data_IF_927669846822
#
_entry.id   IF_927669846822
#
_cell.length_a   1.000
_cell.length_b   1.000
_cell.length_c   1.000
_cell.angle_alpha   90.00
_cell.angle_beta   90.00
_cell.angle_gamma   90.00
#
_symmetry.space_group_name_H-M   'P 1'
#
loop_
_entity.id
_entity.type
_entity.pdbx_description
1 polymer ?
#
# COMPACT_ATOMS: atom_id res chain seq x y z
N UNK A 1 8.76 16.03 29.96
CA UNK A 1 8.06 16.10 28.51
C UNK A 1 6.89 17.25 27.92
N UNK A 2 7.52 17.60 27.15
CA UNK A 2 6.08 18.24 26.02
C UNK A 2 5.67 17.67 25.68
N UNK A 3 4.18 17.51 25.47
CA UNK A 3 3.02 17.25 24.75
C UNK A 3 3.25 17.23 23.25
N UNK A 4 2.67 16.51 21.97
CA UNK A 4 3.12 16.57 20.73
C UNK A 4 2.64 18.21 20.11
N UNK A 5 1.83 19.09 20.64
CA UNK A 5 1.58 20.48 20.60
C UNK A 5 2.52 21.54 21.39
N UNK A 6 2.95 21.27 22.24
CA UNK A 6 3.64 22.43 23.13
C UNK A 6 4.94 22.62 23.04
N UNK A 7 6.16 21.49 22.57
CA UNK A 7 6.84 21.45 21.75
C UNK A 7 7.13 22.74 20.72
N UNK A 8 6.12 22.66 19.56
CA UNK A 8 5.93 22.67 18.41
C UNK A 8 5.45 24.35 18.75
N UNK A 9 4.46 24.72 19.15
CA UNK A 9 4.18 25.84 19.37
C UNK A 9 5.47 26.83 19.94
N UNK A 10 6.25 26.53 20.71
CA UNK A 10 7.12 27.05 21.27
C UNK A 10 8.58 26.98 20.30
N UNK A 11 8.75 26.32 19.58
CA UNK A 11 9.47 26.68 18.67
C UNK A 11 8.92 27.77 17.28
N UNK A 12 7.96 27.72 17.02
CA UNK A 12 6.98 28.24 15.39
C UNK A 12 5.99 29.33 15.81
N UNK A 13 5.35 29.54 16.82
CA UNK A 13 4.63 30.12 17.40
C UNK A 13 3.08 29.29 17.29
N UNK A 14 2.28 30.21 17.26
CA UNK A 14 0.51 29.84 17.13
C UNK A 14 -0.04 30.39 15.59
N UNK A 15 -0.13 29.20 14.90
CA UNK A 15 0.04 29.08 13.54
C UNK A 15 -1.62 28.90 13.48
N UNK A 16 -1.88 29.56 11.86
CA UNK A 16 -3.34 29.01 11.32
C UNK A 16 -3.47 27.53 11.54
N UNK A 17 -4.65 27.45 11.05
CA UNK A 17 -5.45 25.86 11.23
C UNK A 17 -5.00 24.86 10.35
N UNK A 18 -4.27 24.28 11.27
CA UNK A 18 -3.61 22.81 10.12
C UNK A 18 -4.84 21.93 9.77
N UNK A 19 -3.86 21.11 8.35
CA UNK A 19 -4.51 20.15 7.43
C UNK A 19 -3.55 19.02 7.33
N UNK A 20 -3.73 17.80 7.81
CA UNK A 20 -2.93 16.61 7.75
C UNK A 20 -2.61 16.36 6.42
N UNK A 21 -1.95 15.84 5.93
CA UNK A 21 -2.06 15.05 4.32
C UNK A 21 -0.89 13.76 4.46
N UNK A 22 -1.19 12.87 3.36
CA UNK A 22 -1.02 11.70 3.80
C UNK A 22 0.57 11.48 3.02
N UNK A 23 1.38 10.88 2.98
CA UNK A 23 2.65 10.55 2.32
C UNK A 23 1.91 9.03 1.84
N UNK A 24 2.42 9.10 0.50
CA UNK A 24 2.67 7.68 0.20
C UNK A 24 3.62 6.97 -0.58
N UNK A 25 4.50 6.50 0.25
CA UNK A 25 5.32 5.64 -0.17
C UNK A 25 5.80 4.34 -0.79
N UNK A 26 6.23 4.30 -2.05
CA UNK A 26 7.02 2.87 -3.05
C UNK A 26 8.01 2.73 -2.21
N UNK A 27 8.65 1.56 -1.73
CA UNK A 27 10.11 1.15 -1.52
C UNK A 27 10.06 0.10 -1.68
N UNK A 28 11.79 -0.07 -2.51
CA UNK A 28 12.44 -1.26 -2.23
C UNK A 28 12.61 -2.24 -1.78
N UNK A 29 12.09 -3.10 -0.86
CA UNK A 29 12.44 -4.11 0.05
C UNK A 29 13.63 -4.78 0.34
N UNK A 30 14.34 -4.50 -0.42
CA UNK A 30 15.97 -5.02 -1.04
C UNK A 30 17.00 -3.95 -0.75
N UNK A 31 16.27 -2.96 -1.29
CA UNK A 31 17.76 -1.76 -1.44
C UNK A 31 17.39 -0.40 0.14
N UNK A 32 16.19 -0.35 0.01
CA UNK A 32 15.19 0.48 0.97
C UNK A 32 15.39 2.04 0.61
N UNK A 33 15.20 2.01 -1.04
CA UNK A 33 15.63 2.70 -1.93
C UNK A 33 13.87 2.99 -1.83
N UNK A 34 13.62 4.53 -1.50
CA UNK A 34 12.14 5.07 -2.12
C UNK A 34 12.26 5.55 -3.82
N UNK A 35 11.35 4.49 -4.44
CA UNK A 35 11.12 4.16 -5.74
C UNK A 35 9.94 5.83 -6.55
N UNK A 36 9.19 6.10 -5.47
CA UNK A 36 7.98 6.51 -5.39
C UNK A 36 7.47 7.18 -4.71
N UNK A 37 6.64 8.48 -4.27
CA UNK A 37 6.79 8.96 -3.20
C UNK A 37 5.15 10.10 -3.96
N UNK A 38 4.22 10.24 -3.77
CA UNK A 38 3.28 10.75 -3.54
C UNK A 38 2.63 11.12 -1.91
N UNK A 39 1.77 12.79 -2.26
CA UNK A 39 0.89 13.55 -1.51
C UNK A 39 -0.04 13.79 -1.52
N UNK A 40 -1.10 13.56 -0.78
CA UNK A 40 -2.62 13.38 -1.26
C UNK A 40 -2.65 14.17 0.13
N UNK A 41 -4.42 14.64 0.00
CA UNK A 41 -5.13 15.40 0.90
C UNK A 41 -5.59 13.98 2.09
N UNK A 42 -6.13 14.29 3.26
CA UNK A 42 -6.87 13.46 3.63
C UNK A 42 -8.25 13.01 3.15
N UNK A 43 -8.66 13.52 2.84
CA UNK A 43 -10.17 12.81 2.33
C UNK A 43 -10.00 12.19 1.14
N UNK A 44 -8.62 12.01 0.27
CA UNK A 44 -8.32 10.96 -0.78
C UNK A 44 -8.00 9.37 0.12
N UNK A 45 -8.46 8.57 -0.67
CA UNK A 45 -8.16 7.37 0.06
C UNK A 45 -7.01 6.50 -0.43
N UNK A 46 -6.39 5.73 0.21
CA UNK A 46 -5.13 5.13 -0.80
C UNK A 46 -5.15 4.52 -1.72
N UNK A 47 -6.50 3.96 -2.25
CA UNK A 47 -6.56 3.37 -3.24
C UNK A 47 -6.56 4.56 -4.36
N UNK A 48 -7.28 5.60 -4.55
CA UNK A 48 -7.01 6.93 -5.09
C UNK A 48 -5.90 7.56 -5.46
N UNK A 49 -5.07 7.65 -4.61
CA UNK A 49 -4.23 8.17 -4.85
C UNK A 49 -3.01 7.37 -5.27
N UNK A 50 -3.08 5.41 -5.28
CA UNK A 50 -2.51 4.47 -5.32
C UNK A 50 -2.04 4.89 -7.24
N UNK A 51 -2.67 5.25 -8.29
CA UNK A 51 -2.19 5.34 -10.05
C UNK A 51 -1.06 6.48 -9.89
N UNK A 52 -1.20 7.56 -9.15
CA UNK A 52 -0.55 8.65 -9.08
C UNK A 52 0.80 8.51 -8.09
N UNK A 53 0.81 7.52 -7.48
CA UNK A 53 1.96 6.96 -6.81
C UNK A 53 2.72 6.00 -7.96
N UNK A 54 2.40 4.67 -8.41
CA UNK A 54 2.74 3.97 -9.27
C UNK A 54 3.23 4.05 -10.93
N UNK A 55 2.60 5.02 -11.01
CA UNK A 55 2.87 5.47 -12.62
C UNK A 55 4.13 6.23 -12.30
N UNK A 56 4.91 6.63 -11.57
CA UNK A 56 5.96 7.43 -11.55
C UNK A 56 7.33 6.59 -11.43
N UNK A 57 7.34 5.51 -11.43
CA UNK A 57 8.13 3.96 -11.44
C UNK A 57 8.17 4.17 -12.96
N UNK A 58 9.08 4.09 -13.19
CA UNK A 58 10.20 3.72 -14.53
C UNK A 58 10.72 2.31 -14.71
N UNK A 59 10.57 1.84 -13.43
CA UNK A 59 11.73 0.71 -12.98
C UNK A 59 10.66 -0.32 -13.55
N UNK A 60 11.67 -1.67 -13.55
CA UNK A 60 10.88 -3.52 -14.07
C UNK A 60 10.58 -3.59 -12.29
N UNK A 61 9.61 -3.54 -11.80
CA UNK A 61 9.22 -4.04 -10.77
C UNK A 61 8.33 -5.72 -11.09
N UNK A 62 8.82 -6.47 -10.01
CA UNK A 62 8.44 -7.90 -10.55
C UNK A 62 7.04 -7.31 -9.41
N UNK A 63 6.95 -7.55 -8.51
CA UNK A 63 5.79 -7.50 -7.61
C UNK A 63 5.57 -6.21 -6.12
N UNK A 64 4.51 -5.70 -6.33
CA UNK A 64 3.97 -5.17 -5.27
C UNK A 64 3.33 -5.67 -4.36
N UNK A 65 3.95 -5.38 -3.23
CA UNK A 65 2.73 -5.48 -1.58
C UNK A 65 1.99 -4.56 -1.14
N UNK A 66 0.56 -4.35 -0.89
CA UNK A 66 -0.11 -3.36 -0.75
C UNK A 66 -0.86 -4.23 0.22
N UNK A 67 -1.61 -3.09 1.23
CA UNK A 67 -2.99 -3.46 2.17
C UNK A 67 -3.95 -4.16 1.18
N UNK A 68 -5.01 -4.28 2.14
CA UNK A 68 -6.67 -4.23 1.58
C UNK A 68 -7.32 -3.60 1.16
N UNK A 69 -6.87 -2.57 1.61
CA UNK A 69 -7.20 -1.32 1.46
C UNK A 69 -7.26 -0.94 -0.25
N UNK A 70 -5.78 -1.31 -0.57
CA UNK A 70 -5.80 -1.70 -2.27
C UNK A 70 -5.97 -2.67 -2.67
N UNK A 71 -7.04 -3.43 -2.28
CA UNK A 71 -8.34 -4.39 -3.10
C UNK A 71 -9.41 -3.92 -3.95
N UNK A 72 -8.50 -2.97 -4.88
CA UNK A 72 -10.09 -2.90 -5.55
C UNK A 72 -9.93 -2.88 -7.40
N UNK A 73 -10.53 -3.05 -8.15
CA UNK A 73 -10.17 -3.19 -9.67
C UNK A 73 -8.87 -1.82 -10.32
N UNK A 74 -9.45 -0.50 -9.71
CA UNK A 74 -8.42 0.37 -10.09
C UNK A 74 -6.55 0.02 -9.79
N UNK A 75 -7.08 -0.43 -8.47
CA UNK A 75 -5.25 -0.85 -7.84
C UNK A 75 -4.61 -1.80 -9.14
N UNK A 76 -5.70 -3.33 -9.02
CA UNK A 76 -5.18 -3.97 -10.05
C UNK A 76 -4.66 -4.13 -11.60
N UNK A 77 -5.79 -2.98 -12.13
CA UNK A 77 -5.33 -2.30 -13.53
C UNK A 77 -4.33 -2.04 -13.26
N UNK A 78 -3.98 -0.46 -12.54
CA UNK A 78 -2.43 -0.06 -12.57
C UNK A 78 -1.62 -1.11 -12.20
N UNK A 79 -1.70 -2.09 -11.45
CA UNK A 79 -0.21 -3.04 -11.82
C UNK A 79 0.27 -3.77 -12.72
N UNK A 80 -1.59 -4.66 -13.69
CA UNK A 80 -1.54 -5.05 -14.18
C UNK A 80 -1.07 -4.80 -16.14
N UNK A 81 -1.41 -3.32 -15.84
CA UNK A 81 -0.71 -2.20 -17.13
C UNK A 81 0.97 -2.11 -17.15
N UNK A 82 1.10 -1.82 -15.67
CA UNK A 82 2.56 -2.07 -15.61
C UNK A 82 3.27 -3.75 -15.35
N UNK A 83 2.89 -4.77 -15.73
CA UNK A 83 2.75 -5.82 -15.55
C UNK A 83 3.64 -6.41 -14.26
N UNK A 84 3.18 -5.30 -13.24
CA UNK A 84 3.79 -5.48 -11.70
C UNK A 84 3.02 -7.26 -11.23
N UNK A 85 3.04 -7.68 -10.77
CA UNK A 85 2.20 -9.17 -9.71
C UNK A 85 2.24 -7.99 -8.46
N UNK A 86 0.22 -8.45 -8.69
CA UNK A 86 -0.50 -7.48 -6.85
C UNK A 86 -0.01 -8.79 -5.83
N UNK A 87 0.54 -8.38 -4.68
CA UNK A 87 0.59 -9.14 -3.72
C UNK A 87 -0.39 -8.76 -2.72
N UNK A 88 -1.52 -8.10 -2.98
CA UNK A 88 -2.81 -7.30 -2.32
C UNK A 88 -3.59 -8.00 -1.61
N UNK A 89 -3.73 -8.43 -0.37
CA UNK A 89 -4.61 -9.60 0.23
C UNK A 89 -6.02 -9.17 0.36
N UNK A 90 -6.83 -9.91 -0.34
CA UNK A 90 -8.29 -9.93 -0.36
C UNK A 90 -9.21 -9.68 0.99
N UNK A 91 -10.11 -8.48 0.82
CA UNK A 91 -10.52 -8.00 2.05
C UNK A 91 -11.57 -9.26 2.50
N UNK A 92 -11.62 -9.08 3.86
CA UNK A 92 -12.96 -10.48 4.36
C UNK A 92 -13.92 -10.52 3.92
N UNK A 93 -14.23 -11.50 3.01
CA UNK A 93 -16.06 -12.38 2.28
C UNK A 93 -16.06 -11.46 1.29
N UNK A 94 -14.59 -11.06 0.40
CA UNK A 94 -14.17 -10.86 -1.04
C UNK A 94 -15.32 -11.80 -1.59
N UNK A 95 -15.62 -11.26 -3.00
CA UNK A 95 -16.27 -11.85 -4.09
C UNK A 95 -15.14 -12.45 -4.97
N UNK A 96 -15.49 -13.36 -5.76
CA UNK A 96 -14.98 -13.51 -7.13
C UNK A 96 -15.20 -12.29 -7.79
N UNK A 97 -13.95 -12.00 -8.98
CA UNK A 97 -14.22 -11.01 -9.93
C UNK A 97 -14.22 -11.70 -11.54
N UNK A 98 -14.24 -11.43 -12.60
CA UNK A 98 -14.09 -11.82 -13.82
C UNK A 98 -12.59 -12.71 -14.21
N UNK A 99 -12.33 -13.35 -14.98
CA UNK A 99 -11.62 -14.04 -15.18
C UNK A 99 -9.88 -13.69 -15.23
N UNK A 100 -9.74 -12.41 -15.73
CA UNK A 100 -8.65 -11.58 -15.85
C UNK A 100 -7.79 -11.36 -14.41
N UNK A 101 -8.70 -11.06 -13.30
CA UNK A 101 -8.09 -11.27 -12.00
C UNK A 101 -7.84 -12.68 -11.37
N UNK A 102 -7.47 -13.60 -12.43
CA UNK A 102 -7.44 -14.81 -12.02
C UNK A 102 -5.95 -14.89 -10.56
N UNK A 103 -4.95 -13.73 -10.79
CA UNK A 103 -4.15 -14.27 -9.24
C UNK A 103 -5.24 -13.54 -8.18
N UNK A 104 -5.88 -12.13 -8.28
CA UNK A 104 -6.50 -11.90 -7.22
C UNK A 104 -7.96 -13.29 -6.98
N UNK A 105 -8.34 -14.05 -7.05
CA UNK A 105 -9.50 -14.99 -7.41
C UNK A 105 -8.51 -15.86 -6.86
N UNK A 106 -7.99 -16.41 -7.11
CA UNK A 106 -6.77 -17.73 -6.36
C UNK A 106 -6.38 -17.64 -5.15
N UNK A 107 -6.63 -16.14 -4.44
CA UNK A 107 -6.38 -15.47 -3.04
C UNK A 107 -7.25 -15.92 -2.58
N UNK A 108 -8.76 -15.12 -3.23
CA UNK A 108 -9.81 -14.91 -2.66
C UNK A 108 -10.73 -16.48 -2.00
N UNK A 109 -10.17 -17.48 -3.47
CA UNK A 109 -10.55 -18.96 -2.61
C UNK A 109 -9.83 -19.66 -1.66
N UNK A 110 -8.15 -19.16 -1.49
CA UNK A 110 -7.60 -19.44 -0.42
C UNK A 110 -8.38 -18.95 0.98
N UNK A 111 -8.53 -17.82 1.02
CA UNK A 111 -9.13 -17.23 1.94
C UNK A 111 -10.40 -17.84 2.10
N UNK A 112 -11.40 -18.05 1.69
CA UNK A 112 -12.33 -18.97 1.47
C UNK A 112 -12.26 -20.73 2.21
N UNK A 113 -10.81 -21.27 1.47
CA UNK A 113 -10.87 -22.51 2.52
C UNK A 113 -9.97 -22.49 3.08
N UNK A 114 -9.85 -21.75 4.11
CA UNK A 114 -8.90 -21.23 5.50
C UNK A 114 -9.58 -20.38 6.21
N UNK A 115 -10.19 -19.73 5.86
CA UNK A 115 -11.04 -18.66 6.46
C UNK A 115 -10.08 -17.73 7.16
N UNK A 116 -9.05 -17.62 6.54
CA UNK A 116 -7.71 -16.36 6.45
C UNK A 116 -7.06 -16.32 5.90
N UNK A 117 -6.30 -15.06 5.40
CA UNK A 117 -4.99 -14.86 4.48
C UNK A 117 -4.45 -15.34 4.67
N UNK A 118 -3.99 -16.32 5.89
CA UNK A 118 -2.03 -17.18 7.05
C UNK A 118 -2.35 -17.51 5.48
N UNK A 119 -2.48 -18.19 4.89
CA UNK A 119 -1.69 -19.59 4.03
C UNK A 119 -1.26 -18.82 2.77
N UNK A 120 -2.07 -18.19 2.42
CA UNK A 120 -2.20 -16.95 1.18
C UNK A 120 -0.62 -16.11 1.52
N UNK A 121 -0.20 -15.20 2.42
CA UNK A 121 0.34 -14.87 3.31
C UNK A 121 1.88 -15.86 3.20
N UNK A 122 1.65 -16.89 3.35
CA UNK A 122 3.11 -17.84 3.35
C UNK A 122 3.59 -18.20 2.26
N UNK A 123 2.86 -18.77 1.06
CA UNK A 123 2.96 -19.31 0.35
C UNK A 123 3.17 -17.82 -0.67
N UNK A 124 2.82 -16.86 -0.35
CA UNK A 124 3.05 -15.32 -1.63
C UNK A 124 4.41 -14.55 -0.37
N UNK A 125 5.56 -14.21 -0.98
CA UNK A 125 6.37 -13.54 -0.30
C UNK A 125 5.41 -11.92 0.56
N UNK A 126 4.38 -11.90 1.12
CA UNK A 126 3.85 -10.80 1.56
C UNK A 126 4.74 -10.39 3.01
N UNK A 127 4.75 -11.39 3.35
CA UNK A 127 5.65 -11.04 4.51
C UNK A 127 6.86 -9.92 4.44
N UNK A 128 7.72 -9.36 3.12
CA UNK A 128 8.59 -8.66 2.75
C UNK A 128 8.01 -7.42 2.92
N UNK A 129 6.94 -7.08 2.63
CA UNK A 129 6.46 -5.79 3.24
C UNK A 129 7.01 -5.16 4.72
N UNK A 130 7.02 -6.25 5.88
CA UNK A 130 7.24 -5.51 7.09
C UNK A 130 8.98 -4.45 6.74
N UNK A 131 9.57 -5.24 5.97
CA UNK A 131 10.68 -4.80 5.53
C UNK A 131 10.88 -3.22 5.23
N UNK A 132 10.11 -3.30 3.85
CA UNK A 132 9.95 -1.94 3.41
C UNK A 132 9.51 -0.99 4.40
N UNK A 133 8.43 -1.47 5.55
CA UNK A 133 7.98 -0.62 6.96
C UNK A 133 9.37 -0.42 7.65
N UNK A 134 9.66 -1.02 7.59
CA UNK A 134 11.43 -0.55 8.91
C UNK A 134 12.48 -0.19 8.10
N UNK A 135 12.38 0.52 7.08
CA UNK A 135 12.62 1.91 6.07
C UNK A 135 12.91 3.48 6.45
N UNK A 136 11.86 3.04 7.32
CA UNK A 136 11.68 4.85 7.91
C UNK A 136 11.78 4.77 9.74
N UNK A 137 12.38 3.34 9.81
CA UNK A 137 12.72 3.38 11.79
C UNK A 137 14.17 4.52 11.87
N UNK A 138 13.61 5.12 12.70
CA UNK A 138 14.90 5.84 13.05
C UNK A 138 15.79 4.62 14.91
#
# INVERSE_FOLDING_TARGET
VFGEGEWKVKKHGQERRRIWRKLHLAVDSKTHEIICADLSLNNVTDSEAFPGLIRQTHRKIRAASADGAYDTRLCHDELRRKKISALIPPRKGAGYWPGEYADRNRAVANQRMTGSNARWKWTTDYNRRSIAETAMYR
#
